data_IF_585461950057
#
_entry.id   IF_585461950057
#
_cell.length_a   1.000
_cell.length_b   1.000
_cell.length_c   1.000
_cell.angle_alpha   90.00
_cell.angle_beta   90.00
_cell.angle_gamma   90.00
#
_symmetry.space_group_name_H-M   'P 1'
#
loop_
_entity.id
_entity.type
_entity.pdbx_description
1 polymer ?
#
# COMPACT_ATOMS: atom_id res chain seq x y z
N UNK A 1 11.60 -5.31 7.12
CA UNK A 1 10.99 -5.62 5.74
C UNK A 1 9.40 -5.50 5.44
N UNK A 2 8.84 -5.75 3.90
CA UNK A 2 7.89 -4.57 3.47
C UNK A 2 7.10 -5.55 2.90
N UNK A 3 5.63 -5.57 3.48
CA UNK A 3 4.55 -6.36 2.61
C UNK A 3 3.99 -5.90 2.15
N UNK A 4 3.30 -6.71 0.85
CA UNK A 4 2.45 -6.59 0.26
C UNK A 4 0.69 -7.11 0.79
N UNK A 5 -0.05 -6.05 0.99
CA UNK A 5 -1.40 -6.64 1.20
C UNK A 5 -2.25 -5.86 -0.06
N UNK A 6 -3.01 -7.13 -0.91
CA UNK A 6 -4.25 -7.40 -1.86
C UNK A 6 -5.44 -7.61 -1.07
N UNK A 7 -6.80 -6.82 -1.40
CA UNK A 7 -8.08 -7.35 -0.91
C UNK A 7 -9.01 -6.85 -1.79
N UNK A 8 -10.11 -7.57 -1.66
CA UNK A 8 -11.21 -7.06 -2.74
C UNK A 8 -12.34 -6.66 -2.36
N UNK A 9 -13.03 -5.57 -2.90
CA UNK A 9 -14.15 -4.80 -2.65
C UNK A 9 -13.90 -4.32 -1.18
N UNK A 10 -13.13 -3.72 -0.56
CA UNK A 10 -13.34 -3.32 0.91
C UNK A 10 -12.94 -1.60 0.70
N UNK A 11 -13.94 -1.28 1.98
CA UNK A 11 -13.75 0.00 2.06
C UNK A 11 -12.06 0.50 2.19
N UNK A 12 -12.01 1.82 2.08
CA UNK A 12 -10.48 2.05 2.27
C UNK A 12 -9.96 2.27 3.69
N UNK A 13 -11.15 2.53 4.46
CA UNK A 13 -11.03 2.53 5.60
C UNK A 13 -10.32 1.10 6.22
N UNK A 14 -11.09 0.22 5.80
CA UNK A 14 -10.69 -1.37 6.10
C UNK A 14 -9.68 -1.94 4.99
N UNK A 15 -9.00 -1.73 4.21
CA UNK A 15 -8.07 -2.26 3.65
C UNK A 15 -6.66 -1.68 4.53
N UNK A 16 -7.15 -0.49 5.57
CA UNK A 16 -5.75 0.60 6.17
C UNK A 16 -5.67 -0.29 7.15
N UNK A 17 -6.89 -0.58 7.56
CA UNK A 17 -7.07 -1.74 9.21
C UNK A 17 -6.09 -2.53 8.89
N UNK A 18 -7.04 -3.40 7.73
CA UNK A 18 -6.22 -4.95 7.92
C UNK A 18 -4.75 -4.56 7.10
N UNK A 19 -4.07 -3.52 6.75
CA UNK A 19 -3.06 -3.53 6.86
C UNK A 19 -1.82 -3.34 7.93
N UNK A 20 -3.00 -2.09 8.52
CA UNK A 20 -2.11 -2.21 9.92
C UNK A 20 -1.84 -3.66 10.87
N UNK A 21 -3.08 -4.47 10.73
CA UNK A 21 -3.50 -5.52 11.54
C UNK A 21 -2.09 -6.19 11.42
N UNK A 22 -1.54 -6.45 9.62
CA UNK A 22 -1.08 -7.81 9.34
C UNK A 22 0.53 -7.14 9.48
N UNK A 23 0.91 -5.88 9.52
CA UNK A 23 2.19 -5.60 9.72
C UNK A 23 2.34 -5.65 11.24
N UNK A 24 1.69 -5.77 12.48
CA UNK A 24 2.03 -6.16 13.23
C UNK A 24 2.15 -7.10 13.44
N UNK A 25 1.49 -7.70 12.81
CA UNK A 25 1.68 -9.65 13.27
C UNK A 25 2.67 -9.88 11.98
N UNK A 26 3.27 -9.06 11.07
CA UNK A 26 4.40 -10.00 10.71
C UNK A 26 5.71 -9.16 11.26
N UNK A 27 5.41 -8.61 11.79
CA UNK A 27 7.31 -7.37 12.43
C UNK A 27 7.57 -6.27 11.00
N UNK A 28 6.54 -6.21 10.17
CA UNK A 28 6.99 -5.35 9.21
C UNK A 28 7.18 -3.95 9.38
N UNK A 29 7.93 -3.40 8.58
CA UNK A 29 8.52 -1.61 8.61
C UNK A 29 7.11 -0.55 7.81
N UNK A 30 6.94 -1.68 7.14
CA UNK A 30 5.67 -0.72 6.15
C UNK A 30 5.08 -2.09 5.17
N UNK A 31 3.69 -2.00 4.84
CA UNK A 31 2.71 -2.42 4.40
C UNK A 31 2.14 -1.40 3.27
N UNK A 32 1.90 -1.89 1.80
CA UNK A 32 1.88 -1.21 0.40
C UNK A 32 0.45 -2.59 0.16
N UNK A 33 -0.51 -1.35 0.61
CA UNK A 33 -2.02 -2.16 0.03
C UNK A 33 -2.61 -1.73 -1.01
N UNK A 34 -3.50 -2.57 -1.48
CA UNK A 34 -4.26 -2.37 -2.99
C UNK A 34 -5.67 -3.22 -2.82
N UNK A 35 -6.84 -2.33 -3.16
CA UNK A 35 -8.06 -3.19 -3.39
C UNK A 35 -7.70 -3.72 -4.87
N UNK A 36 -7.65 -4.74 -5.67
CA UNK A 36 -8.15 -5.63 -6.51
C UNK A 36 -9.47 -6.24 -6.99
N UNK A 37 -10.28 -5.65 -6.19
CA UNK A 37 -11.69 -5.99 -6.60
C UNK A 37 -12.37 -5.21 -7.70
N UNK A 38 -13.35 -6.06 -7.72
CA UNK A 38 -13.99 -5.17 -9.03
C UNK A 38 -14.21 -4.05 -10.29
N UNK A 39 -13.22 -3.36 -9.08
CA UNK A 39 -12.84 -1.87 -9.78
C UNK A 39 -11.35 -2.10 -10.53
N UNK A 40 -10.91 -3.16 -9.95
CA UNK A 40 -9.43 -3.43 -10.85
C UNK A 40 -9.47 -3.45 -12.39
N UNK A 41 -9.69 -2.57 -12.76
CA UNK A 41 -10.43 -2.91 -14.89
C UNK A 41 -9.41 -2.71 -15.44
N UNK A 42 -7.98 -2.07 -14.84
CA UNK A 42 -6.65 -1.75 -15.83
C UNK A 42 -5.24 -2.06 -15.12
N UNK A 43 -4.59 -2.81 -16.59
CA UNK A 43 -3.40 -3.45 -15.58
C UNK A 43 -2.30 -2.40 -15.46
N UNK A 44 -2.37 -1.22 -16.34
CA UNK A 44 -1.30 -0.56 -16.17
C UNK A 44 -1.33 0.60 -15.06
N UNK A 45 -2.12 1.18 -14.70
CA UNK A 45 -3.10 2.22 -13.51
C UNK A 45 -3.17 1.23 -12.03
N UNK A 46 -2.61 1.51 -10.90
CA UNK A 46 -2.83 0.82 -9.82
C UNK A 46 -3.31 2.19 -8.56
N UNK A 47 -3.79 1.97 -8.19
CA UNK A 47 -3.56 2.95 -6.76
C UNK A 47 -3.37 1.76 -5.00
N UNK A 48 -2.43 2.65 -4.65
CA UNK A 48 -1.68 1.80 -3.49
C UNK A 48 -2.39 2.82 -2.41
N UNK A 49 -1.61 2.06 -0.88
CA UNK A 49 -1.70 2.92 0.43
C UNK A 49 -0.23 2.25 1.31
N UNK A 50 0.85 3.01 1.13
CA UNK A 50 1.66 3.00 2.31
C UNK A 50 1.02 3.02 3.55
N UNK A 51 1.44 1.57 4.39
CA UNK A 51 0.35 2.12 5.65
C UNK A 51 2.08 1.40 6.39
N UNK A 52 2.31 2.39 7.44
CA UNK A 52 3.34 2.10 8.37
C UNK A 52 2.60 2.47 9.82
N UNK A 53 3.06 2.40 10.74
CA UNK A 53 3.03 2.41 12.11
C UNK A 53 2.03 3.68 12.96
N UNK A 54 2.44 4.99 11.80
CA UNK A 54 2.25 6.12 12.35
C UNK A 54 1.09 6.32 10.96
N UNK A 55 1.78 6.62 9.80
CA UNK A 55 1.31 7.07 9.10
C UNK A 55 0.39 6.18 7.48
N UNK A 56 -0.58 6.88 7.17
CA UNK A 56 -1.06 6.15 5.50
C UNK A 56 -0.54 7.19 4.67
N UNK A 57 0.28 6.73 3.10
CA UNK A 57 0.32 7.95 1.93
C UNK A 57 -0.54 7.12 1.32
N UNK A 58 -0.82 7.50 0.61
CA UNK A 58 -2.05 7.76 -0.26
C UNK A 58 -1.28 7.83 -1.99
N UNK A 59 -1.01 6.77 -2.69
CA UNK A 59 -0.34 7.21 -4.13
C UNK A 59 -1.28 7.66 -5.28
N UNK A 60 -2.48 7.94 -4.83
CA UNK A 60 -3.99 8.36 -6.07
C UNK A 60 -3.45 7.08 -7.30
N UNK A 61 -4.17 6.93 -8.44
CA UNK A 61 -4.08 6.03 -9.59
C UNK A 61 -2.90 7.02 -10.06
N UNK A 62 -2.15 5.97 -10.27
CA UNK A 62 -0.71 6.18 -11.12
C UNK A 62 -0.30 4.93 -11.96
N UNK A 63 0.82 5.46 -12.93
CA UNK A 63 1.22 3.57 -13.72
C UNK A 63 1.56 2.92 -12.60
N UNK A 64 2.52 1.44 -12.47
CA UNK A 64 2.93 1.01 -11.65
C UNK A 64 4.42 1.52 -11.98
N UNK A 65 5.32 2.17 -13.04
CA UNK A 65 6.36 2.56 -12.56
C UNK A 65 6.13 3.90 -12.00
N UNK A 66 5.14 4.66 -11.97
CA UNK A 66 5.54 6.00 -10.70
C UNK A 66 4.93 5.65 -9.34
N UNK A 67 4.46 4.53 -9.27
CA UNK A 67 4.05 3.78 -7.82
C UNK A 67 5.55 3.47 -6.93
N UNK A 68 5.99 2.48 -7.72
CA UNK A 68 7.45 2.04 -7.18
C UNK A 68 8.40 2.97 -7.25
N UNK A 69 8.51 4.59 -7.65
CA UNK A 69 9.27 5.62 -7.46
C UNK A 69 8.80 6.34 -6.21
N UNK A 70 7.36 5.89 -5.70
CA UNK A 70 7.07 6.58 -4.77
C UNK A 70 7.32 5.58 -3.69
N UNK A 71 7.62 3.93 -3.66
CA UNK A 71 7.86 3.32 -2.45
C UNK A 71 9.11 3.48 -2.33
N UNK A 72 10.22 3.68 -3.44
CA UNK A 72 11.63 3.42 -3.11
C UNK A 72 11.45 5.04 -2.37
N UNK A 73 10.84 6.25 -2.44
CA UNK A 73 11.31 7.54 -1.84
C UNK A 73 10.97 7.66 -0.65
N UNK A 74 9.26 6.74 -0.08
CA UNK A 74 9.53 6.39 1.74
C UNK A 74 10.45 5.79 1.68
N UNK A 75 10.82 4.53 1.45
CA UNK A 75 12.20 3.60 2.35
C UNK A 75 13.31 4.41 2.53
N UNK A 76 13.77 5.02 1.38
CA UNK A 76 14.85 5.87 1.72
C UNK A 76 14.94 6.78 2.30
N UNK A 77 13.45 7.37 2.89
CA UNK A 77 13.16 8.27 3.54
C UNK A 77 13.29 7.98 4.86
N UNK A 78 12.55 6.54 5.33
CA UNK A 78 13.08 5.53 6.38
C UNK A 78 14.26 5.15 6.66
N UNK A 79 15.02 5.39 5.95
CA UNK A 79 16.37 4.58 6.33
C UNK A 79 17.33 5.82 6.81
N UNK A 80 17.16 6.91 6.51
CA UNK A 80 18.25 7.94 7.48
C UNK A 80 17.29 8.65 8.05
#
# INVERSE_FOLDING_TARGET
LIGFKAEANVSKKELVSRARKKLKESDADMMIANDIGSRYNNSDYNEVFLVDSKNVVKTGRKTKAKIVKIIRKNIEKNLN
#
